data_IF_379247589222
#
_entry.id   IF_379247589222
#
_cell.length_a   1.000
_cell.length_b   1.000
_cell.length_c   1.000
_cell.angle_alpha   90.00
_cell.angle_beta   90.00
_cell.angle_gamma   90.00
#
_symmetry.space_group_name_H-M   'P 1'
#
loop_
_entity.id
_entity.type
_entity.pdbx_description
1 polymer ?
#
# COMPACT_ATOMS: atom_id res chain seq x y z
N UNK A 1 -7.47 11.96 0.86
CA UNK A 1 -7.49 10.70 0.24
C UNK A 1 -8.78 9.88 0.27
N UNK A 2 -8.66 9.41 -1.19
CA UNK A 2 -10.49 8.50 -1.39
C UNK A 2 -10.00 7.50 -2.20
N UNK A 3 -10.74 6.15 -1.38
CA UNK A 3 -10.44 4.90 -1.95
C UNK A 3 -11.75 4.59 -2.72
N UNK A 4 -11.56 3.98 -4.11
CA UNK A 4 -13.06 3.55 -4.88
C UNK A 4 -12.63 2.31 -5.09
N UNK A 5 -13.60 1.21 -4.38
CA UNK A 5 -13.89 -0.18 -4.75
C UNK A 5 -13.55 -0.25 -6.23
N UNK A 6 -12.96 -1.39 -6.46
CA UNK A 6 -12.90 -1.58 -8.29
C UNK A 6 -13.34 -3.36 -8.11
N UNK A 7 -12.76 -3.98 -7.12
CA UNK A 7 -12.66 -5.42 -7.04
C UNK A 7 -12.75 -5.75 -5.53
N UNK A 8 -13.52 -6.54 -5.17
CA UNK A 8 -13.37 -7.05 -4.11
C UNK A 8 -13.92 -8.31 -3.20
N UNK A 9 -12.94 -9.18 -4.08
CA UNK A 9 -12.68 -10.95 -3.67
C UNK A 9 -12.46 -11.36 -2.75
N UNK A 10 -12.46 -12.29 -2.20
CA UNK A 10 -11.75 -13.08 -0.83
C UNK A 10 -10.24 -13.42 -0.82
N UNK A 11 -9.68 -13.31 -2.02
CA UNK A 11 -8.06 -13.12 -2.03
C UNK A 11 -7.51 -12.21 -2.74
N UNK A 12 -8.55 -11.14 -3.44
CA UNK A 12 -7.92 -10.32 -4.40
C UNK A 12 -8.74 -9.26 -3.98
N UNK A 13 -8.55 -7.77 -4.09
CA UNK A 13 -8.33 -6.51 -3.43
C UNK A 13 -8.29 -5.52 -4.25
N UNK A 14 -8.81 -4.76 -5.89
CA UNK A 14 -8.65 -3.94 -6.47
C UNK A 14 -8.79 -2.71 -6.13
N UNK A 15 -8.46 -1.32 -6.18
CA UNK A 15 -9.32 0.05 -5.73
C UNK A 15 -8.33 1.08 -6.66
N UNK A 16 -8.98 2.06 -6.90
CA UNK A 16 -8.43 3.13 -7.21
C UNK A 16 -7.99 4.21 -6.06
N UNK A 17 -7.36 5.19 -5.98
CA UNK A 17 -6.68 6.06 -5.15
C UNK A 17 -6.61 7.24 -5.38
N UNK A 18 -7.23 8.21 -5.01
CA UNK A 18 -7.36 9.74 -5.41
C UNK A 18 -6.91 10.85 -3.94
N UNK A 19 -6.03 11.48 -4.35
CA UNK A 19 -4.84 12.47 -3.57
C UNK A 19 -3.69 12.15 -3.38
N UNK A 20 -3.24 10.89 -3.72
CA UNK A 20 -2.20 10.64 -3.03
C UNK A 20 -1.06 10.31 -4.43
N UNK A 21 -0.01 10.74 -4.35
CA UNK A 21 1.45 10.74 -5.76
C UNK A 21 1.74 8.77 -5.39
N UNK A 22 2.67 9.10 -6.54
CA UNK A 22 3.36 7.69 -6.94
C UNK A 22 3.90 7.13 -5.70
N UNK A 23 4.74 8.06 -5.03
CA UNK A 23 5.70 7.85 -4.01
C UNK A 23 4.69 6.97 -2.70
N UNK A 24 3.28 7.56 -2.41
CA UNK A 24 2.80 6.82 -1.10
C UNK A 24 2.55 5.47 -1.92
N UNK A 25 2.27 5.18 -3.08
CA UNK A 25 1.66 4.08 -4.01
C UNK A 25 3.03 3.35 -3.98
N UNK A 26 4.01 3.42 -4.44
CA UNK A 26 5.44 3.04 -4.11
C UNK A 26 5.74 2.27 -3.14
N UNK A 27 5.89 3.09 -1.92
CA UNK A 27 5.87 2.63 -0.67
C UNK A 27 4.75 1.69 0.10
N UNK A 28 3.69 1.58 -0.02
CA UNK A 28 3.02 0.67 0.60
C UNK A 28 3.05 -0.73 -0.64
N UNK A 29 3.26 -0.83 -1.67
CA UNK A 29 3.49 -1.26 -2.87
C UNK A 29 4.67 -2.45 -2.41
N UNK A 30 5.84 -1.81 -1.67
CA UNK A 30 7.16 -2.61 -1.48
C UNK A 30 6.62 -2.81 -0.08
N UNK A 31 6.04 -2.28 0.76
CA UNK A 31 5.73 -2.98 2.45
C UNK A 31 4.79 -3.83 2.31
N UNK A 32 4.35 -3.90 1.17
CA UNK A 32 3.03 -5.13 1.20
C UNK A 32 4.05 -6.35 0.53
N UNK A 33 4.81 -6.39 -0.34
CA UNK A 33 5.92 -7.26 -0.72
C UNK A 33 6.80 -7.99 0.65
N UNK A 34 6.89 -7.52 1.97
CA UNK A 34 7.50 -7.53 3.12
C UNK A 34 6.59 -8.62 3.98
N UNK A 35 5.33 -9.12 3.57
CA UNK A 35 4.21 -9.68 3.68
C UNK A 35 3.98 -11.54 3.12
N UNK A 36 3.88 -12.24 4.03
CA UNK A 36 4.82 -13.88 3.15
C UNK A 36 3.44 -14.31 2.78
N UNK A 37 2.43 -13.88 2.72
CA UNK A 37 0.78 -14.11 2.48
C UNK A 37 0.72 -13.15 1.33
N UNK A 38 1.39 -12.46 0.88
CA UNK A 38 1.00 -11.67 -0.52
C UNK A 38 1.80 -12.31 -1.52
N UNK A 39 0.63 -12.40 -2.49
CA UNK A 39 1.40 -13.11 -4.05
C UNK A 39 1.42 -12.00 -4.99
N UNK A 40 0.74 -10.98 -5.07
CA UNK A 40 0.59 -9.77 -5.59
C UNK A 40 0.76 -8.63 -5.11
N UNK A 41 1.69 -7.63 -5.19
CA UNK A 41 1.57 -6.39 -4.87
C UNK A 41 1.88 -5.50 -6.02
N UNK A 42 0.74 -4.33 -7.01
CA UNK A 42 1.16 -4.29 -7.86
C UNK A 42 0.39 -2.59 -8.04
N UNK A 43 0.34 -1.85 -8.93
CA UNK A 43 -0.61 -0.57 -9.47
C UNK A 43 0.32 -0.27 -10.76
N UNK A 44 -1.10 0.32 -11.39
CA UNK A 44 -0.96 0.63 -13.08
C UNK A 44 -1.28 1.66 -12.94
N UNK A 45 -1.15 2.58 -13.56
CA UNK A 45 -1.17 3.69 -14.49
C UNK A 45 -1.30 3.74 -15.71
N UNK A 46 -2.28 3.64 -16.17
CA UNK A 46 -2.40 4.02 -17.90
C UNK A 46 -2.13 5.07 -18.50
N UNK A 47 -2.77 6.23 -18.02
CA UNK A 47 -1.86 7.85 -18.58
C UNK A 47 -1.63 8.13 -17.61
N UNK A 48 0.11 9.07 -17.54
CA UNK A 48 0.13 9.95 -16.73
C UNK A 48 -0.29 10.83 -16.09
N UNK A 49 -1.13 11.63 -17.14
CA UNK A 49 -1.54 12.90 -16.70
C UNK A 49 -3.22 12.56 -16.07
N UNK A 50 -3.52 11.41 -16.29
CA UNK A 50 -5.44 11.84 -16.28
C UNK A 50 -5.76 10.51 -15.81
N UNK A 51 -4.81 9.20 -15.29
CA UNK A 51 -5.38 7.99 -14.67
C UNK A 51 -5.42 7.68 -13.28
N UNK A 52 -5.91 8.19 -12.24
CA UNK A 52 -6.00 7.59 -11.40
C UNK A 52 -5.13 6.29 -11.39
N UNK A 53 -4.39 5.89 -10.27
CA UNK A 53 -3.36 4.91 -10.20
C UNK A 53 -4.84 3.86 -9.68
N UNK A 54 -4.65 2.63 -10.29
CA UNK A 54 -5.13 1.31 -9.88
C UNK A 54 -4.16 0.15 -9.31
N UNK A 55 -4.45 0.06 -7.69
CA UNK A 55 -3.64 -0.91 -6.68
C UNK A 55 -4.59 -2.10 -7.32
N UNK A 56 -3.58 -3.36 -7.14
CA UNK A 56 -3.63 -4.31 -7.31
C UNK A 56 -3.18 -5.11 -5.48
N UNK A 57 -4.26 -5.88 -5.39
CA UNK A 57 -3.49 -7.04 -4.33
C UNK A 57 -3.97 -8.06 -4.12
N UNK A 58 -3.09 -9.30 -3.83
CA UNK A 58 -3.79 -10.72 -3.83
C UNK A 58 -2.91 -11.09 -2.92
N UNK A 59 -3.82 -12.00 -2.17
CA UNK A 59 -2.87 -12.81 -1.34
C UNK A 59 -2.86 -14.72 -1.08
N UNK A 60 -2.74 -15.31 -0.57
CA UNK A 60 -2.55 -16.36 -0.92
C UNK A 60 -3.94 -17.13 -0.03
N UNK A 61 -5.10 -16.44 0.36
CA UNK A 61 -5.81 -17.03 0.82
C UNK A 61 -5.87 -17.03 2.42
N UNK A 62 -5.04 -17.72 3.41
CA UNK A 62 -4.23 -17.49 4.86
C UNK A 62 -5.13 -16.15 5.54
N UNK A 63 -4.49 -14.70 4.46
CA UNK A 63 -4.82 -13.87 4.82
C UNK A 63 -5.90 -13.14 4.05
N UNK A 64 -6.43 -12.12 4.64
CA UNK A 64 -7.51 -11.29 3.47
C UNK A 64 -6.76 -10.25 3.21
N UNK A 65 -6.90 -9.68 2.09
CA UNK A 65 -6.08 -8.44 1.29
C UNK A 65 -6.66 -7.26 2.16
N UNK A 66 -7.36 -7.25 2.72
CA UNK A 66 -7.59 -5.77 3.27
C UNK A 66 -6.60 -6.18 4.72
N UNK A 67 -6.84 -7.07 5.14
CA UNK A 67 -5.88 -7.24 6.15
C UNK A 67 -4.32 -7.40 6.48
N UNK A 68 -3.78 -7.48 5.08
CA UNK A 68 -2.34 -7.68 4.95
C UNK A 68 -2.11 -5.52 4.33
N UNK A 69 -2.95 -5.15 3.99
CA UNK A 69 -3.22 -3.69 3.20
C UNK A 69 -2.90 -3.12 5.08
N UNK A 70 -3.96 -3.24 6.00
CA UNK A 70 -3.85 -2.93 7.36
C UNK A 70 -2.90 -2.96 8.13
N UNK A 71 -2.27 -4.41 8.37
CA UNK A 71 -0.92 -4.47 8.61
C UNK A 71 0.36 -4.04 7.68
N UNK A 72 0.18 -3.60 6.11
CA UNK A 72 1.65 -3.25 5.88
C UNK A 72 1.55 -1.89 6.05
N UNK A 73 0.48 -1.00 6.68
CA UNK A 73 0.42 0.16 6.93
C UNK A 73 0.95 0.92 8.31
N UNK A 74 0.72 -0.13 9.35
CA UNK A 74 0.86 -0.11 10.57
C UNK A 74 2.24 -0.01 10.69
N UNK A 75 3.19 -1.35 9.89
CA UNK A 75 4.57 -1.42 9.92
C UNK A 75 5.16 0.06 9.17
N UNK A 76 4.43 0.68 8.03
CA UNK A 76 4.99 2.05 7.60
C UNK A 76 4.84 3.31 8.54
N UNK A 77 4.00 2.87 9.38
CA UNK A 77 3.49 3.84 10.46
C UNK A 77 4.86 3.72 11.57
N UNK A 78 5.06 2.72 12.17
CA UNK A 78 5.92 2.48 13.19
C UNK A 78 7.60 2.77 12.66
N UNK A 79 7.49 2.48 11.41
CA UNK A 79 8.93 2.71 10.71
C UNK A 79 8.99 4.36 10.87
N UNK A 80 8.16 4.93 9.93
CA UNK A 80 7.83 6.63 10.17
C UNK A 80 7.63 7.65 11.15
N UNK A 81 7.61 7.00 12.35
CA UNK A 81 7.45 7.24 13.80
C UNK A 81 9.25 6.57 14.51
N UNK A 82 9.80 5.81 13.97
CA UNK A 82 11.16 5.75 14.50
C UNK A 82 12.27 6.81 13.81
N UNK A 83 11.93 6.86 12.38
CA UNK A 83 12.76 7.53 11.70
C UNK A 83 12.65 8.81 12.54
N UNK A 84 11.34 9.67 12.64
CA UNK A 84 11.17 10.96 13.18
C UNK A 84 11.79 10.91 14.22
N UNK A 85 11.69 9.84 15.43
CA UNK A 85 12.70 9.63 16.48
C UNK A 85 13.82 10.18 16.67
N UNK A 86 14.86 9.37 15.45
CA UNK A 86 16.23 9.04 15.22
C UNK A 86 16.51 10.23 14.65
N UNK A 87 15.75 11.03 13.77
CA UNK A 87 16.53 12.89 13.42
C UNK A 87 16.65 13.26 14.04
N UNK A 88 15.68 13.50 15.07
CA UNK A 88 15.15 14.00 16.12
C UNK A 88 16.56 14.61 17.05
N UNK A 89 16.67 12.82 17.50
CA UNK A 89 18.27 13.05 18.27
C UNK A 89 19.16 12.78 17.48
N UNK A 90 19.48 12.57 16.29
CA UNK A 90 20.72 12.65 15.67
C UNK A 90 21.17 13.78 15.12
N UNK A 91 20.78 14.72 14.41
CA UNK A 91 20.35 15.83 14.19
C UNK A 91 20.48 16.71 15.05
N UNK A 92 21.13 17.03 16.28
CA UNK A 92 21.29 18.00 17.29
C UNK A 92 22.69 18.48 17.70
#
# INVERSE_FOLDING_TARGET
MKIIPIEDKKNRFVFEVEGVGHTFINILKDELWNDSHVKISTYSVRHPIISKPKVIVETDGSESPKAALSSAISRLKKTSEKFKKEISSGVR
#
